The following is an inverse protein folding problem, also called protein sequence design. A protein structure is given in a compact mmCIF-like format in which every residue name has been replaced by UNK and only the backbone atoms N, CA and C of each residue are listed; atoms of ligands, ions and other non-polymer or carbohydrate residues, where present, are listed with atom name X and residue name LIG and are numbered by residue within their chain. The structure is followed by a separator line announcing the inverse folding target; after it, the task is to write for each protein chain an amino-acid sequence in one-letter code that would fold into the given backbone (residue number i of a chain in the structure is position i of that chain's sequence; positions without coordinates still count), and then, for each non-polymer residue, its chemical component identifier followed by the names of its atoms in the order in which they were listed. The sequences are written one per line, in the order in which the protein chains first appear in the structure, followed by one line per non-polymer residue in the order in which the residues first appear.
data_IF_042265475639
#
_entry.id   IF_042265475639
#
_cell.length_a   1.000
_cell.length_b   1.000
_cell.length_c   1.000
_cell.angle_alpha   90.00
_cell.angle_beta   90.00
_cell.angle_gamma   90.00
#
_symmetry.space_group_name_H-M   'P 1'
#
loop_
_entity.id
_entity.type
_entity.pdbx_description
1 polymer ?
#
# COMPACT_ATOMS: atom_id res chain seq x y z
N UNK A 1 47.02 -19.85 -6.94
CA UNK A 1 46.18 -18.30 -5.61
C UNK A 1 45.51 -17.37 -7.05
N UNK A 2 43.96 -17.70 -7.23
CA UNK A 2 43.53 -16.99 -7.87
C UNK A 2 42.25 -16.93 -7.05
N UNK A 3 41.64 -16.22 -5.72
CA UNK A 3 40.26 -16.59 -5.27
C UNK A 3 39.17 -15.66 -6.47
N UNK A 4 38.45 -16.01 -7.08
CA UNK A 4 37.12 -15.95 -7.57
C UNK A 4 36.15 -15.17 -6.55
N UNK A 5 36.52 -13.98 -6.34
CA UNK A 5 35.30 -13.14 -5.46
C UNK A 5 33.90 -13.43 -6.09
N UNK A 6 33.10 -14.58 -5.85
CA UNK A 6 31.55 -14.69 -6.00
C UNK A 6 30.65 -13.60 -5.62
N UNK A 7 30.87 -12.44 -5.83
CA UNK A 7 29.87 -10.99 -4.93
C UNK A 7 28.48 -12.00 -4.95
N UNK A 8 27.57 -12.69 -3.92
CA UNK A 8 26.24 -12.45 -3.76
C UNK A 8 25.93 -11.38 -3.54
N UNK A 9 25.16 -10.87 -4.60
CA UNK A 9 24.35 -9.65 -4.09
C UNK A 9 23.31 -10.30 -2.80
N UNK A 10 23.52 -9.34 -1.58
CA UNK A 10 22.07 -9.52 -1.06
C UNK A 10 21.03 -9.37 -1.30
N UNK A 11 19.70 -10.07 -0.75
CA UNK A 11 18.59 -10.44 -1.44
C UNK A 11 18.00 -8.82 -1.20
N UNK A 12 17.14 -7.88 -1.94
CA UNK A 12 16.63 -6.64 -2.23
C UNK A 12 15.72 -6.92 -1.15
N UNK A 13 15.38 -6.54 -0.21
CA UNK A 13 14.90 -6.69 0.98
C UNK A 13 13.82 -5.09 0.76
N UNK A 14 14.49 -4.05 0.19
CA UNK A 14 13.53 -3.05 -0.07
C UNK A 14 13.44 -2.78 -1.76
N UNK A 15 12.25 -2.42 -2.17
CA UNK A 15 12.15 -2.08 -3.82
C UNK A 15 11.85 -0.39 -3.79
N UNK A 16 12.50 0.23 -4.86
CA UNK A 16 12.62 1.31 -5.28
C UNK A 16 11.06 1.64 -6.25
N UNK A 17 10.38 2.60 -5.64
CA UNK A 17 9.54 2.97 -6.25
C UNK A 17 9.43 4.73 -6.50
N UNK A 18 8.83 5.20 -7.66
CA UNK A 18 8.60 6.47 -7.78
C UNK A 18 7.60 6.94 -7.72
N UNK A 19 7.29 8.86 -7.28
CA UNK A 19 6.50 9.44 -7.12
C UNK A 19 6.89 11.01 -7.56
N UNK A 20 6.30 12.07 -8.24
CA UNK A 20 6.56 13.15 -8.65
C UNK A 20 7.05 13.88 -7.58
N UNK A 21 7.92 13.74 -6.34
CA UNK A 21 9.03 13.82 -5.75
C UNK A 21 10.06 13.24 -5.75
N UNK A 22 10.36 12.29 -6.66
CA UNK A 22 11.23 11.35 -6.69
C UNK A 22 11.51 9.94 -5.92
N UNK A 23 12.47 9.48 -5.70
CA UNK A 23 12.46 7.93 -5.67
C UNK A 23 12.27 7.77 -4.31
N UNK A 24 11.76 6.21 -3.88
CA UNK A 24 11.53 6.02 -2.56
C UNK A 24 11.94 4.61 -2.17
N UNK A 25 12.78 4.70 -0.66
CA UNK A 25 12.68 3.33 -0.61
C UNK A 25 11.51 2.67 0.17
N UNK A 26 11.20 1.18 0.02
CA UNK A 26 9.98 0.88 0.51
C UNK A 26 10.33 -0.76 0.24
N UNK A 27 10.01 -1.51 1.76
CA UNK A 27 10.00 -2.63 2.14
C UNK A 27 8.83 -3.83 1.12
N UNK A 28 9.79 -4.59 0.09
CA UNK A 28 9.82 -5.92 -0.50
C UNK A 28 8.36 -6.43 -0.58
N UNK A 29 7.91 -6.51 0.53
CA UNK A 29 6.68 -7.16 1.06
C UNK A 29 5.31 -6.05 1.75
N UNK A 30 5.22 -4.74 1.25
CA UNK A 30 4.85 -3.56 1.92
C UNK A 30 4.03 -3.59 0.13
N UNK A 31 2.36 -3.54 0.63
CA UNK A 31 1.04 -3.10 -0.52
C UNK A 31 1.15 -2.07 -0.67
N UNK A 32 1.58 -0.98 0.07
CA UNK A 32 1.89 0.46 -0.23
C UNK A 32 2.86 0.89 -0.89
N UNK A 33 2.38 2.25 -1.23
CA UNK A 33 3.51 3.09 -2.59
C UNK A 33 4.41 4.15 -1.75
N UNK A 34 4.64 4.89 -2.97
CA UNK A 34 5.86 5.72 -2.26
C UNK A 34 5.20 6.92 -1.76
N UNK A 35 3.92 7.11 -1.84
CA UNK A 35 3.19 8.39 -0.86
C UNK A 35 2.96 8.05 0.46
N UNK A 36 2.53 6.46 0.71
CA UNK A 36 2.69 6.31 1.94
C UNK A 36 3.80 6.27 2.55
N UNK A 37 4.87 6.08 1.93
CA UNK A 37 6.28 5.66 2.42
C UNK A 37 6.69 6.86 2.82
N UNK A 38 6.53 8.19 1.77
CA UNK A 38 6.84 9.52 2.56
C UNK A 38 5.61 10.40 3.66
N UNK A 39 4.50 9.98 3.57
CA UNK A 39 3.61 9.76 5.03
C UNK A 39 3.92 9.51 6.02
N UNK A 40 4.62 8.08 6.43
CA UNK A 40 5.46 7.26 7.52
C UNK A 40 6.84 8.34 8.03
N UNK A 41 6.87 9.39 6.96
CA UNK A 41 8.35 9.72 7.30
C UNK A 41 8.28 11.10 7.67
N UNK A 42 7.29 11.82 7.09
CA UNK A 42 7.10 13.60 7.33
C UNK A 42 6.00 12.94 8.56
N UNK A 43 4.95 12.00 8.92
CA UNK A 43 4.12 11.84 10.29
C UNK A 43 4.60 11.26 11.24
N UNK A 44 5.85 11.15 12.04
CA UNK A 44 5.95 10.49 13.30
C UNK A 44 5.27 11.31 14.80
N UNK A 45 4.24 11.81 14.63
CA UNK A 45 3.59 12.23 15.59
C UNK A 45 3.01 11.65 16.54
N UNK A 46 2.61 10.60 16.58
CA UNK A 46 1.79 10.13 17.70
C UNK A 46 2.18 8.56 18.27
N UNK A 47 2.43 7.95 16.75
CA UNK A 47 2.87 6.30 17.14
C UNK A 47 1.65 5.74 16.43
N UNK A 48 0.16 6.52 16.99
CA UNK A 48 -0.67 5.71 16.88
C UNK A 48 -0.98 5.15 15.49
N UNK A 49 -0.94 4.42 14.66
CA UNK A 49 -0.98 4.07 13.18
C UNK A 49 -2.82 4.00 13.07
N UNK A 50 -3.21 4.32 11.75
CA UNK A 50 -4.71 3.69 11.87
C UNK A 50 -4.93 2.74 11.61
N UNK A 51 -3.81 1.53 11.36
CA UNK A 51 -4.09 0.31 11.41
C UNK A 51 -5.23 -0.45 12.62
N UNK A 52 -4.72 0.75 13.77
CA UNK A 52 -5.51 0.13 15.25
C UNK A 52 -7.09 0.80 15.26
N UNK A 53 -7.54 1.07 13.83
CA UNK A 53 -9.21 1.43 13.74
C UNK A 53 -9.39 0.64 12.30
N UNK A 54 -9.54 -0.59 12.75
CA UNK A 54 -9.92 -1.65 11.76
C UNK A 54 -11.57 -1.41 10.85
N UNK A 55 -12.46 -0.43 11.72
CA UNK A 55 -13.60 0.33 11.17
C UNK A 55 -13.38 1.30 10.26
N UNK A 56 -12.39 2.26 10.40
CA UNK A 56 -12.29 2.88 9.24
C UNK A 56 -11.59 2.79 8.12
N UNK A 57 -10.21 1.86 8.07
CA UNK A 57 -9.99 1.22 7.13
C UNK A 57 -11.05 0.37 5.85
N UNK A 58 -12.00 -0.15 6.94
CA UNK A 58 -13.40 -1.39 6.53
C UNK A 58 -13.67 -0.01 5.35
N UNK A 59 -14.48 1.04 6.34
CA UNK A 59 -15.28 2.10 5.50
C UNK A 59 -14.26 2.66 4.40
N UNK A 60 -12.95 2.80 4.24
CA UNK A 60 -12.46 3.12 3.06
C UNK A 60 -12.53 2.23 1.78
N UNK A 61 -11.83 0.50 2.41
CA UNK A 61 -12.72 0.04 1.46
C UNK A 61 -13.77 -0.12 1.02
N UNK A 62 -14.99 0.10 1.45
CA UNK A 62 -16.64 -0.26 1.03
C UNK A 62 -16.34 1.05 -0.07
N UNK A 63 -15.96 2.37 0.35
CA UNK A 63 -16.10 3.35 -0.41
C UNK A 63 -15.19 2.91 -2.07
N UNK A 64 -13.86 2.94 -1.84
CA UNK A 64 -13.34 2.41 -2.89
C UNK A 64 -13.37 1.41 -3.74
N UNK A 65 -14.87 -0.03 -3.65
CA UNK A 65 -15.52 -1.09 -3.93
C UNK A 65 -16.49 -0.68 -4.46
N UNK A 66 -17.26 0.24 -3.63
CA UNK A 66 -18.48 1.28 -4.63
C UNK A 66 -18.01 2.04 -5.80
N UNK A 67 -16.89 3.23 -5.72
CA UNK A 67 -16.29 3.30 -6.84
C UNK A 67 -16.25 2.49 -8.03
N UNK A 68 -15.18 1.61 -7.88
CA UNK A 68 -14.66 0.10 -8.68
C UNK A 68 -16.24 0.17 -9.72
N UNK A 69 -16.99 -0.49 -9.11
CA UNK A 69 -18.33 -1.00 -9.73
C UNK A 69 -18.70 0.29 -10.46
N UNK A 70 -19.24 1.52 -9.96
CA UNK A 70 -20.04 2.71 -9.97
C UNK A 70 -18.81 2.93 -11.85
N UNK A 71 -17.63 2.85 -11.76
CA UNK A 71 -17.06 3.27 -12.83
C UNK A 71 -16.86 2.25 -13.81
N UNK A 72 -16.70 0.95 -13.29
CA UNK A 72 -17.10 0.04 -14.21
C UNK A 72 -18.61 -0.14 -15.18
N UNK A 73 -19.26 0.50 -14.10
CA UNK A 73 -20.49 0.43 -14.76
C UNK A 73 -21.19 1.71 -16.21
N UNK A 74 -19.84 2.79 -15.79
CA UNK A 74 -19.79 3.58 -16.48
C UNK A 74 -18.94 3.52 -18.10
N UNK A 75 -18.32 2.43 -17.78
CA UNK A 75 -17.03 2.28 -18.79
C UNK A 75 -15.80 3.08 -18.61
N UNK A 76 -16.16 3.81 -17.55
CA UNK A 76 -14.43 4.63 -17.05
C UNK A 76 -13.68 3.56 -16.39
N UNK A 77 -13.47 2.44 -16.07
CA UNK A 77 -12.71 1.25 -15.66
C UNK A 77 -12.83 -0.04 -16.23
N UNK A 78 -12.03 -0.76 -16.68
CA UNK A 78 -11.92 -1.91 -16.92
C UNK A 78 -12.81 -2.94 -16.13
N UNK A 79 -13.29 -4.18 -16.77
CA UNK A 79 -13.91 -5.07 -15.57
C UNK A 79 -13.16 -5.66 -14.41
N UNK A 80 -12.04 -6.53 -15.46
CA UNK A 80 -11.34 -7.52 -14.71
C UNK A 80 -10.40 -6.55 -13.64
N UNK A 81 -9.82 -5.32 -14.06
CA UNK A 81 -9.33 -4.63 -12.83
C UNK A 81 -11.13 -3.76 -11.66
N UNK A 82 -11.74 -3.80 -11.90
CA UNK A 82 -13.02 -3.37 -11.47
C UNK A 82 -13.31 -4.64 -10.49
N UNK A 83 -13.26 -6.04 -11.04
CA UNK A 83 -13.56 -7.34 -10.04
C UNK A 83 -12.47 -7.39 -8.98
N UNK A 84 -10.97 -7.19 -9.71
CA UNK A 84 -9.87 -7.21 -8.80
C UNK A 84 -9.84 -6.55 -7.53
N UNK A 85 -10.30 -5.12 -7.95
CA UNK A 85 -10.12 -4.13 -6.92
C UNK A 85 -11.30 -4.38 -5.55
N UNK A 86 -12.36 -4.97 -6.37
CA UNK A 86 -13.86 -5.49 -5.24
C UNK A 86 -13.23 -6.67 -4.80
N UNK A 87 -12.53 -7.50 -4.99
CA UNK A 87 -12.42 -8.50 -4.37
C UNK A 87 -10.88 -8.33 -3.30
N UNK A 88 -9.78 -7.36 -3.57
CA UNK A 88 -9.37 -6.90 -2.48
C UNK A 88 -9.93 -5.91 -1.70
N UNK A 89 -10.82 -5.51 -1.56
CA UNK A 89 -11.87 -4.61 -0.96
C UNK A 89 -12.83 -5.14 0.12
N UNK A 90 -13.20 -6.78 -0.38
CA UNK A 90 -13.65 -7.55 0.69
C UNK A 90 -12.74 -7.70 1.44
N UNK A 91 -10.95 -8.14 1.48
CA UNK A 91 -10.89 -8.62 1.97
C UNK A 91 -10.10 -8.00 3.34
N UNK A 92 -9.60 -6.65 2.62
CA UNK A 92 -9.82 -6.00 3.57
C UNK A 92 -10.95 -5.30 4.56
N UNK A 93 -12.20 -5.32 3.67
CA UNK A 93 -13.24 -5.12 4.68
C UNK A 93 -13.42 -6.21 5.73
N UNK A 94 -13.46 -7.78 5.74
CA UNK A 94 -13.28 -8.93 6.42
C UNK A 94 -11.49 -8.72 7.54
N UNK A 95 -10.85 -7.74 7.46
CA UNK A 95 -9.74 -7.31 8.15
C UNK A 95 -8.49 -7.95 7.82
N UNK A 96 -8.46 -8.37 6.08
CA UNK A 96 -7.15 -8.51 6.17
C UNK A 96 -6.22 -7.39 5.49
N UNK A 97 -4.87 -7.93 5.82
CA UNK A 97 -3.69 -6.57 4.96
C UNK A 97 -4.02 -5.55 6.11
N UNK A 98 -4.18 -5.15 7.50
CA UNK A 98 -4.68 -4.12 7.92
C UNK A 98 -2.91 -3.67 8.43
N UNK A 99 -2.13 -4.56 8.41
CA UNK A 99 -0.52 -4.26 8.45
C UNK A 99 0.00 -3.29 7.38
N UNK A 100 -0.83 -3.09 6.25
CA UNK A 100 -0.52 -2.22 5.34
C UNK A 100 -0.76 -0.66 5.31
N UNK A 101 -1.28 -0.32 6.82
CA UNK A 101 -1.85 0.71 6.79
C UNK A 101 -1.27 1.13 8.04
N UNK A 102 -0.18 1.49 7.56
CA UNK A 102 0.60 1.93 9.24
C UNK A 102 1.00 3.75 8.99
N UNK A 103 0.24 4.29 8.47
CA UNK A 103 0.55 5.88 8.84
C UNK A 103 0.12 5.88 9.69
N UNK A 104 0.40 7.30 10.86
CA UNK A 104 -0.34 8.44 11.44
C UNK A 104 -1.60 8.98 11.61
N UNK A 105 -2.60 8.40 12.73
CA UNK A 105 -3.58 8.96 12.66
C UNK A 105 -3.51 10.78 12.88
N UNK A 106 -2.68 10.92 12.86
CA UNK A 106 -2.26 12.44 13.00
C UNK A 106 -1.64 12.67 11.34
N UNK A 107 -2.09 13.38 10.54
CA UNK A 107 -0.94 13.33 9.27
C UNK A 107 -1.87 14.69 8.43
N UNK A 108 -0.93 15.45 7.40
CA UNK A 108 -1.27 16.64 6.83
C UNK A 108 -1.82 16.86 5.85
#
# INVERSE_FOLDING_TARGET
MTEVIVVTKAPEIERIEKDPLGPVSIPVDAYYGPQTARGIANFPISGIRISHFPNFIKSLAYVKMAAARANAALGDLDKQKADVICQVCEEIAAGRHLSHFPLDVFQG
#
